data_IF_168186248419
#
_entry.id   IF_168186248419
#
_cell.length_a   1.000
_cell.length_b   1.000
_cell.length_c   1.000
_cell.angle_alpha   90.00
_cell.angle_beta   90.00
_cell.angle_gamma   90.00
#
_symmetry.space_group_name_H-M   'P 1'
#
loop_
_entity.id
_entity.type
_entity.pdbx_description
1 polymer ?
#
# COMPACT_ATOMS: atom_id res chain seq x y z
N UNK A 1 0.46 34.34 3.35
CA UNK A 1 0.95 33.03 2.83
C UNK A 1 0.54 32.55 3.39
N UNK A 2 -1.05 31.98 2.58
CA UNK A 2 -1.76 31.13 2.31
C UNK A 2 -1.06 29.49 2.37
N UNK A 3 -1.33 28.55 3.48
CA UNK A 3 -1.41 27.42 3.29
C UNK A 3 -2.08 26.49 2.26
N UNK A 4 -1.72 26.30 1.06
CA UNK A 4 -1.91 25.70 -0.16
C UNK A 4 -2.82 24.02 0.73
N UNK A 5 -4.04 24.23 0.99
CA UNK A 5 -4.41 23.35 1.65
C UNK A 5 -4.25 22.15 0.39
N UNK A 6 -3.63 20.84 1.07
CA UNK A 6 -3.12 20.11 -0.08
C UNK A 6 -4.49 19.22 -0.72
N UNK A 7 -4.93 19.66 -1.71
CA UNK A 7 -6.24 19.25 -2.49
C UNK A 7 -6.09 17.67 -2.01
N UNK A 8 -7.29 16.61 -1.33
CA UNK A 8 -7.12 15.77 -1.41
C UNK A 8 -6.90 14.27 -2.37
N UNK A 9 -5.96 13.58 -2.65
CA UNK A 9 -5.98 13.02 -4.23
C UNK A 9 -7.21 11.31 -3.83
N UNK A 10 -7.65 12.52 -4.70
CA UNK A 10 -9.37 11.24 -4.94
C UNK A 10 -8.86 10.03 -5.46
N UNK A 11 -9.21 8.86 -4.61
CA UNK A 11 -9.05 7.33 -4.75
C UNK A 11 -8.95 7.02 -6.42
N UNK A 12 -8.82 5.75 -6.66
CA UNK A 12 -8.81 5.26 -8.28
C UNK A 12 -9.53 4.25 -7.59
N UNK A 13 -10.85 3.98 -8.83
CA UNK A 13 -11.78 3.21 -8.92
C UNK A 13 -10.90 1.30 -9.05
N UNK A 14 -11.95 0.58 -8.30
CA UNK A 14 -11.20 -0.30 -8.48
C UNK A 14 -11.05 -0.99 -9.66
N UNK A 15 -11.91 -0.48 -10.56
CA UNK A 15 -11.44 -0.77 -12.12
C UNK A 15 -10.37 -0.02 -12.87
N UNK A 16 -9.96 1.09 -12.54
CA UNK A 16 -8.76 1.63 -12.77
C UNK A 16 -7.82 1.04 -11.95
N UNK A 17 -8.47 0.75 -11.28
CA UNK A 17 -6.77 -0.01 -10.70
C UNK A 17 -6.58 -1.48 -10.83
N UNK A 18 -7.59 -2.30 -11.74
CA UNK A 18 -7.55 -3.24 -12.51
C UNK A 18 -6.67 -2.98 -14.09
N UNK A 19 -7.04 -1.99 -14.63
CA UNK A 19 -6.32 -0.99 -15.63
C UNK A 19 -4.76 -0.73 -15.06
N UNK A 20 -4.70 -0.07 -14.41
CA UNK A 20 -3.42 -0.10 -14.26
C UNK A 20 -2.59 -1.64 -13.89
N UNK A 21 -2.93 -2.54 -12.89
CA UNK A 21 -2.54 -3.74 -12.69
C UNK A 21 -1.68 -4.54 -14.27
N UNK A 22 -3.01 -4.38 -15.08
CA UNK A 22 -2.75 -5.04 -16.12
C UNK A 22 -1.75 -4.23 -17.19
N UNK A 23 -1.51 -3.20 -16.97
CA UNK A 23 -0.51 -1.98 -17.43
C UNK A 23 1.12 -1.98 -17.08
N UNK A 24 0.93 -2.98 -16.06
CA UNK A 24 2.48 -2.80 -15.04
C UNK A 24 3.31 -3.82 -16.79
N UNK A 25 4.39 -3.21 -16.72
CA UNK A 25 5.90 -3.33 -17.45
C UNK A 25 7.20 -3.81 -16.77
N UNK A 26 7.24 -2.97 -15.52
CA UNK A 26 8.21 -3.24 -14.86
C UNK A 26 8.22 -3.62 -13.48
N UNK A 27 9.37 -4.00 -12.89
CA UNK A 27 9.41 -4.75 -11.42
C UNK A 27 8.66 -3.88 -10.53
N UNK A 28 9.39 -2.63 -10.91
CA UNK A 28 8.98 -1.17 -10.02
C UNK A 28 8.12 -1.27 -10.24
N UNK A 29 7.23 -0.61 -10.84
CA UNK A 29 5.87 -0.52 -11.28
C UNK A 29 5.07 -1.68 -10.19
N UNK A 30 5.09 -2.96 -10.38
CA UNK A 30 4.45 -4.16 -9.44
C UNK A 30 4.91 -3.86 -8.23
N UNK A 31 6.10 -3.82 -8.30
CA UNK A 31 6.37 -3.37 -6.46
C UNK A 31 5.41 -1.77 -5.92
N UNK A 32 5.53 -1.14 -6.67
CA UNK A 32 4.69 0.09 -6.40
C UNK A 32 3.29 -0.25 -5.90
N UNK A 33 2.69 -1.13 -6.92
CA UNK A 33 1.33 -1.45 -7.22
C UNK A 33 1.15 -2.00 -5.57
N UNK A 34 1.60 -3.36 -5.61
CA UNK A 34 1.88 -4.22 -4.09
C UNK A 34 2.01 -3.48 -2.65
N UNK A 35 3.40 -2.86 -2.85
CA UNK A 35 3.78 -2.10 -1.51
C UNK A 35 2.34 -0.64 -1.40
N UNK A 36 2.22 0.11 -2.16
CA UNK A 36 1.61 1.63 -2.17
C UNK A 36 0.19 0.93 -2.08
N UNK A 37 -0.47 0.42 -3.19
CA UNK A 37 -1.96 0.54 -3.72
C UNK A 37 -2.12 -0.95 -2.82
N UNK A 38 -1.43 -1.85 -2.96
CA UNK A 38 -1.96 -3.56 -2.04
C UNK A 38 -1.42 -3.78 -0.36
N UNK A 39 -0.44 -2.68 0.33
CA UNK A 39 -0.33 -2.24 1.39
C UNK A 39 -0.41 -1.14 2.04
N UNK A 40 -0.96 -0.39 1.64
CA UNK A 40 -0.65 1.52 1.87
C UNK A 40 0.47 1.76 2.52
N UNK A 41 1.59 1.32 2.08
CA UNK A 41 2.92 1.62 2.05
C UNK A 41 3.56 3.41 1.84
N UNK A 42 3.83 4.31 2.53
CA UNK A 42 4.58 5.47 2.14
C UNK A 42 6.04 5.90 0.82
N UNK A 43 5.69 6.38 0.02
CA UNK A 43 6.79 6.47 -0.47
C UNK A 43 8.08 5.96 -0.02
N UNK A 44 8.69 6.98 0.53
CA UNK A 44 9.91 6.54 1.77
C UNK A 44 9.81 5.48 2.35
N UNK A 45 9.22 4.31 3.01
CA UNK A 45 8.66 3.16 3.32
C UNK A 45 8.99 2.34 2.55
N UNK A 46 8.49 1.92 0.94
CA UNK A 46 8.96 1.68 -0.07
C UNK A 46 9.92 1.58 -0.33
N UNK A 47 10.48 2.73 -0.94
CA UNK A 47 11.82 3.12 -1.04
C UNK A 47 13.02 2.80 -0.05
N UNK A 48 12.82 2.54 1.03
CA UNK A 48 13.88 2.07 2.49
C UNK A 48 13.92 0.56 2.25
N UNK A 49 13.22 -0.25 1.52
CA UNK A 49 13.19 -2.28 1.61
C UNK A 49 14.17 -2.31 1.49
N UNK A 50 14.80 -3.28 2.75
CA UNK A 50 16.05 -3.96 1.80
C UNK A 50 15.29 -5.53 2.19
N UNK A 51 16.42 -6.12 1.35
CA UNK A 51 16.46 -7.56 0.96
C UNK A 51 16.14 -8.32 2.77
N UNK A 52 17.24 -7.76 3.33
CA UNK A 52 17.23 -8.59 5.07
C UNK A 52 15.99 -8.07 5.79
N UNK A 53 14.68 -7.23 5.10
CA UNK A 53 13.82 -6.55 5.95
C UNK A 53 12.38 -7.50 5.50
N UNK A 54 12.49 -8.33 4.60
CA UNK A 54 11.52 -9.41 4.14
C UNK A 54 11.81 -10.57 5.19
N UNK A 55 10.62 -10.34 5.84
CA UNK A 55 9.85 -12.26 6.22
C UNK A 55 9.09 -12.57 5.35
N UNK A 56 8.62 -13.89 5.60
CA UNK A 56 7.27 -15.01 5.17
C UNK A 56 6.15 -14.15 5.70
N UNK A 57 5.52 -13.01 6.50
CA UNK A 57 4.60 -12.89 6.96
C UNK A 57 4.67 -11.37 7.16
N UNK A 58 5.63 -10.80 6.97
CA UNK A 58 5.95 -9.37 7.22
C UNK A 58 7.12 -8.52 6.73
N UNK A 59 7.11 -7.49 6.98
CA UNK A 59 8.31 -6.52 6.30
C UNK A 59 8.68 -5.07 6.93
N UNK A 60 10.21 -5.50 7.33
CA UNK A 60 10.46 -4.44 8.26
C UNK A 60 10.37 -2.84 7.75
N UNK A 61 9.53 -1.77 8.30
CA UNK A 61 9.49 -0.36 7.70
C UNK A 61 10.33 0.63 8.72
N UNK A 62 10.92 1.37 8.00
CA UNK A 62 11.20 2.58 8.91
C UNK A 62 10.58 3.97 8.24
N UNK A 63 10.38 4.61 9.11
CA UNK A 63 9.74 5.89 8.88
C UNK A 63 10.76 7.01 9.70
N UNK A 64 11.63 7.30 9.19
CA UNK A 64 12.18 8.34 9.22
C UNK A 64 13.26 7.87 10.86
N UNK A 65 13.65 8.86 11.85
CA UNK A 65 14.25 8.61 12.53
C UNK A 65 13.62 7.80 13.60
N UNK A 66 12.80 7.79 13.81
CA UNK A 66 11.51 7.53 14.94
C UNK A 66 11.00 6.21 15.64
N UNK A 67 10.62 5.53 14.19
CA UNK A 67 9.33 4.44 13.98
C UNK A 67 9.88 3.26 13.64
N UNK A 68 10.45 2.39 13.74
CA UNK A 68 10.58 1.11 12.91
C UNK A 68 9.81 -0.23 13.70
N UNK A 69 9.19 -0.26 12.56
CA UNK A 69 8.29 -1.97 13.25
C UNK A 69 7.86 -2.50 12.06
N UNK A 70 7.61 -3.67 12.49
CA UNK A 70 7.20 -4.79 11.98
C UNK A 70 5.54 -4.52 10.51
N UNK A 71 5.47 -4.22 9.49
CA UNK A 71 4.20 -4.27 9.15
C UNK A 71 3.67 -5.82 8.50
N UNK A 72 2.77 -6.19 8.46
CA UNK A 72 2.05 -7.48 7.86
C UNK A 72 2.18 -7.29 6.53
N UNK A 73 2.85 -8.44 6.02
CA UNK A 73 3.26 -8.66 4.85
C UNK A 73 2.31 -9.66 3.85
N UNK A 74 1.74 -9.45 2.58
CA UNK A 74 0.54 -10.84 2.09
C UNK A 74 1.68 -11.74 1.58
N UNK A 75 1.62 -12.95 0.99
CA UNK A 75 2.08 -13.39 0.38
C UNK A 75 2.68 -13.50 -1.27
N UNK A 76 1.80 -12.54 -1.96
CA UNK A 76 2.13 -12.70 -3.47
C UNK A 76 2.80 -10.78 -3.28
N UNK A 77 2.64 -10.17 -2.22
CA UNK A 77 3.45 -9.03 -2.17
C UNK A 77 5.25 -9.49 -1.98
N UNK A 78 5.04 -10.77 -0.97
CA UNK A 78 6.36 -10.99 -0.49
C UNK A 78 6.73 -11.48 -1.84
N UNK A 79 6.23 -12.29 -2.18
CA UNK A 79 7.15 -12.89 -3.47
C UNK A 79 7.50 -11.77 -4.88
N UNK A 80 6.34 -10.70 -5.04
CA UNK A 80 7.08 -9.70 -6.03
C UNK A 80 8.56 -8.94 -5.08
N UNK A 81 8.52 -8.72 -4.06
CA UNK A 81 9.22 -7.93 -3.44
C UNK A 81 10.84 -9.06 -3.30
N UNK A 82 10.46 -10.14 -3.29
CA UNK A 82 12.05 -11.05 -3.40
C UNK A 82 12.33 -11.33 -4.70
N UNK A 83 10.84 -11.31 -6.29
CA UNK A 83 11.55 -11.65 -7.30
C UNK A 83 12.06 -10.68 -7.95
N UNK A 84 12.58 -9.13 -7.32
CA UNK A 84 13.26 -7.73 -7.80
C UNK A 84 14.62 -8.73 -8.03
N UNK A 85 15.22 -9.46 -7.43
CA UNK A 85 16.60 -9.91 -7.27
C UNK A 85 16.94 -10.75 -5.79
N UNK A 86 17.89 -11.44 -5.98
CA UNK A 86 18.64 -11.73 -4.63
C UNK A 86 19.91 -11.00 -4.38
N UNK A 87 19.93 -9.67 -3.64
CA UNK A 87 20.55 -8.92 -2.46
C UNK A 87 20.97 -9.56 -1.38
N UNK A 88 22.01 -8.68 -1.46
CA UNK A 88 22.81 -8.55 -0.10
C UNK A 88 21.46 -8.19 1.34
N UNK A 89 21.51 -8.67 2.19
CA UNK A 89 20.29 -7.91 3.14
C UNK A 89 20.31 -6.23 3.30
N UNK A 90 21.38 -5.79 3.23
CA UNK A 90 21.73 -4.52 3.10
C UNK A 90 21.05 -3.78 1.85
N UNK A 91 21.00 -4.36 0.88
CA UNK A 91 20.55 -3.93 -0.64
C UNK A 91 19.49 -3.50 -0.65
N UNK A 92 19.01 -2.83 -1.38
CA UNK A 92 17.42 -1.88 -1.44
C UNK A 92 16.46 -2.78 -2.87
N UNK A 93 15.09 -3.04 -2.10
CA UNK A 93 14.22 -4.01 -3.23
C UNK A 93 14.23 -2.99 -4.65
N UNK A 94 13.94 -1.25 -4.11
CA UNK A 94 14.08 -1.23 -5.39
C UNK A 94 14.94 0.04 -5.78
N UNK A 95 15.68 -0.62 -6.68
CA UNK A 95 16.70 -0.37 -7.52
C UNK A 95 16.17 0.56 -8.72
N UNK A 96 17.47 1.85 -8.88
CA UNK A 96 17.50 2.52 -9.95
C UNK A 96 18.53 2.54 -10.75
N UNK A 97 19.23 3.28 -11.79
CA UNK A 97 20.32 3.35 -12.11
C UNK A 97 21.84 3.84 -11.36
N UNK A 98 21.90 3.95 -10.06
CA UNK A 98 23.15 4.06 -9.54
C UNK A 98 22.92 3.74 -7.95
N UNK A 99 21.79 3.02 -7.94
CA UNK A 99 21.40 2.01 -6.34
C UNK A 99 20.45 2.51 -6.18
N UNK A 100 20.10 2.95 -4.84
CA UNK A 100 18.24 3.13 -4.67
C UNK A 100 17.80 3.72 -5.11
N UNK A 101 16.58 3.54 -5.34
CA UNK A 101 15.85 4.70 -6.40
C UNK A 101 15.39 5.79 -5.59
N UNK A 102 15.23 7.02 -6.72
CA UNK A 102 14.87 8.11 -5.57
C UNK A 102 13.51 8.63 -5.64
N UNK A 103 13.27 9.27 -4.78
CA UNK A 103 11.46 9.76 -4.77
C UNK A 103 10.68 10.40 -6.51
N UNK A 104 12.02 11.48 -6.73
CA UNK A 104 11.61 11.98 -7.95
C UNK A 104 11.79 10.85 -9.09
N UNK A 105 12.22 9.71 -8.73
CA UNK A 105 12.36 8.56 -10.33
C UNK A 105 10.88 7.59 -9.85
N UNK A 106 10.56 7.66 -8.62
CA UNK A 106 9.66 6.67 -8.42
C UNK A 106 8.13 7.98 -8.74
N UNK A 107 7.93 9.05 -8.65
CA UNK A 107 6.88 9.92 -8.96
C UNK A 107 7.17 10.20 -10.55
N UNK A 108 8.25 10.15 -11.22
CA UNK A 108 8.25 9.88 -12.56
C UNK A 108 7.78 8.56 -13.24
N UNK A 109 7.68 7.56 -13.13
CA UNK A 109 7.65 6.04 -13.03
C UNK A 109 6.43 6.08 -12.73
N UNK A 110 5.49 6.97 -11.55
CA UNK A 110 3.91 6.14 -11.52
C UNK A 110 3.22 7.39 -12.52
N UNK A 111 3.57 8.44 -12.57
CA UNK A 111 2.57 9.00 -13.58
C UNK A 111 2.98 8.64 -14.98
N UNK A 112 3.90 7.84 -15.47
CA UNK A 112 4.51 7.39 -16.70
C UNK A 112 3.50 6.46 -16.94
N UNK A 113 3.14 5.57 -15.88
CA UNK A 113 2.37 4.33 -15.70
C UNK A 113 0.88 4.54 -15.97
N UNK A 114 0.63 5.65 -15.23
CA UNK A 114 -0.79 5.91 -15.10
C UNK A 114 -1.27 6.64 -16.97
N UNK A 115 -0.52 7.40 -16.97
CA UNK A 115 -0.88 7.80 -18.68
C UNK A 115 -0.61 7.00 -19.74
N UNK A 116 0.38 5.55 -19.75
CA UNK A 116 0.11 5.15 -20.62
C UNK A 116 -0.99 3.17 -20.48
N UNK A 117 -1.15 3.56 -18.95
CA UNK A 117 -2.72 2.95 -18.83
C UNK A 117 -4.20 3.57 -18.90
N UNK A 118 -3.75 4.74 -19.73
CA UNK A 118 -4.94 5.62 -19.73
C UNK A 118 -5.66 5.98 -18.87
N UNK A 119 -5.30 5.90 -17.29
CA UNK A 119 -6.00 6.36 -16.64
C UNK A 119 -6.00 7.99 -16.07
N UNK A 120 -7.02 8.15 -16.38
CA UNK A 120 -6.87 10.14 -15.81
C UNK A 120 -7.83 9.77 -14.58
N UNK A 121 -6.59 10.55 -13.82
CA UNK A 121 -6.88 11.43 -12.31
C UNK A 121 -6.28 12.39 -12.40
N UNK A 122 -7.08 13.10 -11.40
CA UNK A 122 -6.26 14.51 -10.92
C UNK A 122 -4.67 15.30 -10.34
N UNK A 123 -4.20 13.89 -9.66
CA UNK A 123 -3.06 13.43 -9.48
C UNK A 123 -2.53 11.95 -9.71
N UNK A 124 -1.71 11.52 -10.43
CA UNK A 124 -1.50 10.38 -10.07
C UNK A 124 0.14 10.48 -9.44
N UNK A 125 0.51 9.55 -8.34
CA UNK A 125 1.35 9.92 -7.16
C UNK A 125 1.22 9.00 -6.44
N UNK A 126 2.31 8.35 -5.52
CA UNK A 126 2.06 7.51 -4.33
C UNK A 126 0.97 7.75 -3.39
N UNK A 127 0.60 9.04 -3.17
CA UNK A 127 -0.37 9.26 -2.45
C UNK A 127 -1.90 8.82 -2.63
N UNK A 128 -1.50 9.05 -4.52
CA UNK A 128 -3.13 8.15 -4.98
C UNK A 128 -3.39 7.04 -4.63
N UNK A 129 -1.97 6.37 -5.19
CA UNK A 129 -2.58 4.65 -4.90
C UNK A 129 -2.52 4.78 -3.09
N UNK A 130 -1.57 4.79 -1.91
CA UNK A 130 -2.23 4.97 -0.89
C UNK A 130 -3.36 5.23 -0.29
N UNK A 131 -4.35 6.05 -1.03
CA UNK A 131 -5.15 6.46 -0.12
C UNK A 131 -6.49 5.37 -0.58
N UNK A 132 -6.30 4.98 -2.18
CA UNK A 132 -7.00 4.11 -2.70
C UNK A 132 -6.86 2.99 -2.18
N UNK A 133 -5.62 2.27 -1.61
CA UNK A 133 -5.47 1.24 -0.11
C UNK A 133 -6.75 1.46 0.69
N UNK A 134 -6.78 3.15 0.87
CA UNK A 134 -7.31 3.15 2.39
C UNK A 134 -8.77 3.16 2.02
N UNK A 135 -9.24 3.44 1.29
CA UNK A 135 -10.42 3.80 0.82
C UNK A 135 -11.29 2.59 0.34
N UNK A 136 -10.29 1.95 -0.19
CA UNK A 136 -10.92 0.23 -0.62
C UNK A 136 -10.95 -0.45 0.30
N UNK A 137 -10.11 -0.47 1.22
CA UNK A 137 -10.16 -1.47 2.11
C UNK A 137 -11.26 -1.34 3.24
N UNK A 138 -11.40 0.20 3.73
CA UNK A 138 -12.82 0.33 4.27
C UNK A 138 -13.86 0.02 3.96
N UNK A 139 -14.06 0.67 2.22
CA UNK A 139 -15.52 0.06 2.01
C UNK A 139 -15.51 -2.00 2.19
N UNK A 140 -14.87 -2.29 2.06
CA UNK A 140 -14.74 -3.73 2.32
C UNK A 140 -14.64 -4.48 3.02
N UNK A 141 -15.15 -3.24 4.21
CA UNK A 141 -15.22 -3.71 5.50
C UNK A 141 -14.45 -3.71 6.49
N UNK A 142 -13.33 -3.59 6.14
CA UNK A 142 -11.97 -3.40 7.39
C UNK A 142 -12.41 -2.32 8.06
N UNK A 143 -12.43 -2.59 9.70
CA UNK A 143 -12.64 -1.35 10.44
C UNK A 143 -11.38 -0.26 10.17
N UNK A 144 -12.13 0.79 10.68
CA UNK A 144 -11.28 1.75 10.33
C UNK A 144 -10.23 1.84 10.95
N UNK A 145 -10.12 1.27 12.46
CA UNK A 145 -8.86 1.47 13.38
C UNK A 145 -8.04 0.45 12.90
N UNK A 146 -8.10 -0.44 11.91
CA UNK A 146 -7.38 -1.83 11.27
C UNK A 146 -6.59 -0.37 10.28
N UNK A 147 -7.45 0.19 9.26
CA UNK A 147 -7.34 0.84 8.28
C UNK A 147 -5.90 1.56 8.58
N UNK A 148 -6.34 2.11 9.68
CA UNK A 148 -5.16 3.33 9.96
C UNK A 148 -3.97 2.72 10.62
N UNK A 149 -4.31 1.60 11.45
CA UNK A 149 -3.19 1.09 11.85
C UNK A 149 -1.97 0.61 10.71
N UNK A 150 -2.64 0.19 9.34
CA UNK A 150 -2.39 -1.24 8.43
C UNK A 150 -1.49 0.81 7.71
N UNK A 151 -2.23 1.59 7.37
CA UNK A 151 -1.47 2.63 6.70
C UNK A 151 -0.61 3.75 7.40
N UNK A 152 -0.39 3.03 8.90
CA UNK A 152 0.77 3.18 9.75
C UNK A 152 0.38 4.78 10.10
N UNK A 153 -0.70 5.85 10.02
CA UNK A 153 -0.97 7.22 9.95
C UNK A 153 -0.90 7.04 11.22
N UNK A 154 -0.33 8.82 11.43
CA UNK A 154 -0.37 9.94 12.57
C UNK A 154 -1.58 10.82 12.12
N UNK A 155 -2.81 9.92 12.62
CA UNK A 155 -3.37 11.33 12.50
C UNK A 155 -3.44 12.48 13.63
N UNK A 156 -3.66 13.30 13.36
CA UNK A 156 -3.61 14.31 14.61
C UNK A 156 -5.04 14.21 15.07
N UNK A 157 -5.80 13.99 16.10
CA UNK A 157 -6.32 13.99 17.08
C UNK A 157 -7.51 13.07 16.66
N UNK A 158 -7.46 12.12 16.05
CA UNK A 158 -8.27 10.61 16.08
C UNK A 158 -7.76 9.33 16.40
N UNK A 159 -7.46 9.10 17.97
CA UNK A 159 -7.01 7.98 18.52
C UNK A 159 -7.53 6.97 18.31
N UNK A 160 -6.72 5.65 17.55
CA UNK A 160 -6.81 4.54 17.31
C UNK A 160 -7.73 4.23 18.51
N UNK A 161 -9.33 3.68 18.46
CA UNK A 161 -10.40 3.54 19.62
C UNK A 161 -9.84 1.98 20.03
N UNK A 162 -8.73 1.91 21.26
CA UNK A 162 -8.70 1.07 21.92
C UNK A 162 -8.64 -0.55 21.75
N UNK A 163 -8.93 -0.96 20.41
CA UNK A 163 -9.41 -2.42 20.22
C UNK A 163 -8.06 -3.07 19.64
N UNK A 164 -7.05 -2.55 19.48
CA UNK A 164 -5.21 -2.51 18.83
C UNK A 164 -4.42 -2.54 20.42
N UNK A 165 -4.57 -1.20 20.85
CA UNK A 165 -3.78 -0.98 21.90
C UNK A 165 -3.24 -1.57 23.24
N UNK A 166 -4.10 -2.64 23.52
CA UNK A 166 -3.70 -3.29 24.84
C UNK A 166 -3.15 -4.79 24.01
N UNK A 167 -2.91 -4.92 22.80
CA UNK A 167 -2.50 -6.01 22.41
C UNK A 167 -1.11 -5.90 21.87
N UNK A 168 -0.28 -6.79 22.37
CA UNK A 168 1.14 -7.30 22.03
C UNK A 168 1.49 -6.96 20.30
N UNK A 169 2.95 -5.83 20.02
CA UNK A 169 3.01 -5.98 18.95
C UNK A 169 2.50 -7.46 17.75
N UNK A 170 2.70 -8.26 18.11
CA UNK A 170 2.40 -9.79 17.64
C UNK A 170 1.06 -10.13 17.76
N UNK A 171 0.76 -9.86 18.72
CA UNK A 171 -1.04 -9.92 18.24
C UNK A 171 -1.15 -9.33 17.51
N UNK A 172 -1.28 -7.89 17.20
CA UNK A 172 -1.72 -6.53 16.53
C UNK A 172 -1.27 -7.05 14.90
N UNK A 173 0.33 -7.51 14.94
CA UNK A 173 0.64 -8.08 13.60
C UNK A 173 -0.33 -9.15 13.11
N UNK A 174 -1.34 -9.83 13.76
CA UNK A 174 -1.35 -11.28 13.09
C UNK A 174 -3.00 -10.80 12.89
N UNK A 175 -3.30 -9.85 13.94
CA UNK A 175 -4.96 -9.40 13.92
C UNK A 175 -4.78 -8.79 12.42
N UNK A 176 -3.85 -7.31 12.01
CA UNK A 176 -3.89 -6.83 10.80
C UNK A 176 -3.45 -7.58 9.99
N UNK A 177 -2.76 -8.54 9.63
CA UNK A 177 -2.68 -9.96 8.99
C UNK A 177 -4.08 -10.48 8.34
N UNK A 178 -4.63 -10.94 9.45
CA UNK A 178 -6.39 -11.18 8.96
C UNK A 178 -6.91 -9.93 8.49
N UNK A 179 -6.61 -9.21 8.87
CA UNK A 179 -7.94 -7.86 7.87
C UNK A 179 -6.98 -8.36 6.31
N UNK A 180 -5.97 -7.79 6.18
CA UNK A 180 -5.36 -7.62 5.21
C UNK A 180 -5.88 -9.05 4.37
N UNK A 181 -5.69 -9.87 4.92
CA UNK A 181 -6.10 -11.26 4.30
C UNK A 181 -7.62 -11.29 3.59
N UNK A 182 -8.39 -10.82 4.61
CA UNK A 182 -9.83 -10.83 4.28
C UNK A 182 -10.66 -9.54 3.09
N UNK A 183 -9.66 -8.29 3.37
CA UNK A 183 -10.55 -7.14 2.74
C UNK A 183 -9.22 -6.18 1.78
N UNK A 184 -8.11 -6.74 1.48
CA UNK A 184 -7.12 -6.32 0.88
C UNK A 184 -7.76 -6.02 -0.78
N UNK A 185 -7.27 -4.82 -1.14
CA UNK A 185 -7.79 -4.98 -2.90
C UNK A 185 -7.23 -5.64 -3.72
N UNK A 186 -5.85 -5.78 -3.37
CA UNK A 186 -5.36 -7.01 -4.15
C UNK A 186 -5.87 -8.10 -4.21
N UNK A 187 -6.62 -8.52 -3.38
CA UNK A 187 -7.98 -9.94 -3.77
C UNK A 187 -8.82 -9.48 -4.32
N UNK A 188 -9.33 -8.18 -4.07
CA UNK A 188 -10.93 -7.62 -4.83
C UNK A 188 -10.61 -7.34 -6.40
N UNK A 189 -9.35 -7.50 -7.02
CA UNK A 189 -9.42 -7.45 -8.17
C UNK A 189 -9.17 -8.18 -9.14
N UNK A 190 -9.36 -10.09 -8.60
CA UNK A 190 -9.51 -10.84 -9.06
C UNK A 190 -8.30 -11.08 -9.65
N UNK A 191 -7.14 -11.27 -9.45
CA UNK A 191 -6.01 -11.41 -9.97
C UNK A 191 -6.17 -13.50 -9.87
N UNK A 192 -6.82 -13.98 -8.54
CA UNK A 192 -6.86 -15.47 -8.80
C UNK A 192 -8.68 -15.62 -8.83
N UNK A 193 -8.66 -16.59 -9.37
CA UNK A 193 -10.04 -16.59 -9.74
C UNK A 193 -10.90 -17.14 -8.56
N UNK A 194 -10.43 -17.60 -7.10
CA UNK A 194 -11.20 -18.94 -6.34
C UNK A 194 -11.62 -18.44 -4.51
N UNK A 195 -11.82 -16.95 -4.63
CA UNK A 195 -11.73 -16.33 -3.08
C UNK A 195 -13.34 -15.36 -3.88
N UNK A 196 -14.54 -15.78 -3.03
CA UNK A 196 -15.58 -15.43 -2.66
C UNK A 196 -16.53 -14.46 -3.47
N UNK A 197 -17.43 -14.48 -3.11
CA UNK A 197 -18.27 -12.99 -3.74
C UNK A 197 -18.17 -11.57 -3.57
N UNK A 198 -18.33 -11.05 -4.53
CA UNK A 198 -17.36 -9.96 -4.38
C UNK A 198 -18.32 -8.57 -3.39
N UNK A 199 -17.99 -8.23 -2.39
CA UNK A 199 -18.58 -6.95 -1.60
C UNK A 199 -19.90 -6.53 -2.29
N UNK A 200 -21.16 -6.45 -2.32
CA UNK A 200 -22.14 -5.30 -2.99
C UNK A 200 -21.78 -3.61 -2.85
N UNK A 201 -21.65 -2.98 -3.20
CA UNK A 201 -20.64 -1.71 -2.87
C UNK A 201 -21.65 -0.45 -3.03
N UNK A 202 -22.80 -0.88 -3.75
CA UNK A 202 -24.14 0.03 -3.89
C UNK A 202 -24.80 0.27 -2.72
N UNK A 203 -24.12 -0.22 -1.28
CA UNK A 203 -24.90 -0.03 -0.06
C UNK A 203 -24.14 0.91 0.89
N UNK A 204 -22.71 0.97 0.61
CA UNK A 204 -22.18 1.69 1.35
C UNK A 204 -22.17 3.41 0.63
N UNK A 205 -23.13 4.02 0.92
CA UNK A 205 -22.57 5.43 1.07
C UNK A 205 -21.63 6.01 2.54
N UNK A 206 -21.04 6.84 1.81
CA UNK A 206 -19.85 7.62 3.12
C UNK A 206 -20.66 8.58 3.57
N UNK A 207 -21.12 8.22 5.07
CA UNK A 207 -21.55 9.04 5.90
C UNK A 207 -20.69 10.44 6.26
N UNK A 208 -21.45 11.55 5.23
CA UNK A 208 -20.93 12.81 5.14
C UNK A 208 -20.48 13.82 6.67
#
# INVERSE_FOLDING_TARGET
MGKGQAEEAEPITPEQARVLFGAIETDRERIYFYTMYGHGFRLNEAIGINHGHIRDDRVWLEKGKERKEWAPLLAEARDVLLQSGNGADNAPVLVGRQGRVSDSTVQSDIKKWFARAGVRVKRASPHTLRHSFATHLYLAGCDWDAVQLLMRHKVDGRKVTNRYLHLSPEQRLAKLKGQLERYSPLRLNGSEPELGEKPDYTQCQPDV
#
